data_IF_849730496957
#
_entry.id   IF_849730496957
#
_cell.length_a   1.000
_cell.length_b   1.000
_cell.length_c   1.000
_cell.angle_alpha   90.00
_cell.angle_beta   90.00
_cell.angle_gamma   90.00
#
_symmetry.space_group_name_H-M   'P 1'
#
loop_
_entity.id
_entity.type
_entity.pdbx_description
1 polymer ?
#
# COMPACT_ATOMS: atom_id res chain seq x y z
N UNK A 1 21.56 28.04 2.81
CA UNK A 1 22.07 27.08 1.85
C UNK A 1 22.36 26.00 2.84
N UNK A 2 21.70 24.69 2.66
CA UNK A 2 21.77 23.48 3.48
C UNK A 2 22.52 22.20 3.06
N UNK A 3 23.23 22.97 1.90
CA UNK A 3 24.53 22.01 0.96
C UNK A 3 25.77 21.63 1.74
N UNK A 4 25.83 20.50 2.48
CA UNK A 4 27.01 19.81 3.27
C UNK A 4 26.73 19.73 4.64
N UNK A 5 25.46 20.03 4.77
CA UNK A 5 24.71 20.32 6.55
C UNK A 5 24.01 18.75 6.53
N UNK A 6 23.16 18.18 5.27
CA UNK A 6 22.48 16.90 4.67
C UNK A 6 23.59 16.13 3.39
N UNK A 7 22.96 14.74 3.40
CA UNK A 7 23.82 13.98 2.27
C UNK A 7 23.11 14.63 1.04
N UNK A 8 23.80 14.27 -0.53
CA UNK A 8 23.06 14.33 -1.28
C UNK A 8 22.02 13.66 -1.86
N UNK A 9 21.77 12.68 -0.98
CA UNK A 9 20.45 11.48 -1.53
C UNK A 9 19.36 12.43 -0.66
N UNK A 10 19.39 12.67 0.23
CA UNK A 10 18.42 13.45 1.26
C UNK A 10 17.79 14.55 0.24
N UNK A 11 18.35 15.70 -0.13
CA UNK A 11 18.63 16.78 -1.12
C UNK A 11 17.88 16.27 -2.66
N UNK A 12 18.12 15.33 -3.21
CA UNK A 12 17.70 14.19 -4.44
C UNK A 12 16.43 13.97 -3.92
N UNK A 13 15.96 13.47 -3.23
CA UNK A 13 14.66 12.93 -2.96
C UNK A 13 13.71 14.03 -2.72
N UNK A 14 13.89 15.18 -1.96
CA UNK A 14 13.46 16.44 -1.45
C UNK A 14 13.26 17.39 -2.84
N UNK A 15 14.04 16.99 -3.62
CA UNK A 15 14.11 18.25 -4.96
C UNK A 15 13.12 17.26 -5.96
N UNK A 16 12.91 16.21 -6.27
CA UNK A 16 12.48 15.19 -7.30
C UNK A 16 11.67 14.43 -6.47
N UNK A 17 10.88 14.20 -5.88
CA UNK A 17 9.87 13.01 -5.54
C UNK A 17 8.89 13.86 -5.83
N UNK A 18 8.66 14.53 -6.46
CA UNK A 18 7.50 15.35 -7.48
C UNK A 18 7.56 14.96 -9.05
N UNK A 19 8.48 14.29 -9.29
CA UNK A 19 8.46 13.89 -10.61
C UNK A 19 8.23 12.73 -10.76
N UNK A 20 7.62 12.24 -12.05
CA UNK A 20 6.81 11.12 -12.21
C UNK A 20 7.51 10.26 -13.16
N UNK A 21 7.44 8.53 -13.12
CA UNK A 21 8.16 8.02 -13.98
C UNK A 21 8.27 8.63 -15.57
N UNK A 22 7.20 8.63 -16.11
CA UNK A 22 6.90 8.99 -17.38
C UNK A 22 7.20 10.05 -17.99
N UNK A 23 7.63 10.73 -16.88
CA UNK A 23 7.94 12.18 -17.31
C UNK A 23 7.35 13.50 -17.30
N UNK A 24 5.68 13.14 -16.99
CA UNK A 24 5.20 14.13 -17.05
C UNK A 24 4.83 15.38 -15.36
N UNK A 25 5.65 14.82 -14.72
CA UNK A 25 5.80 15.46 -13.47
C UNK A 25 7.02 16.88 -13.13
N UNK A 26 7.04 17.15 -12.46
CA UNK A 26 7.84 18.37 -12.27
C UNK A 26 8.87 18.57 -11.10
N UNK A 27 10.55 18.99 -11.10
CA UNK A 27 10.02 20.25 -11.26
C UNK A 27 10.68 20.71 -13.25
N UNK A 28 11.40 19.33 -13.02
CA UNK A 28 11.91 19.30 -14.76
C UNK A 28 12.20 18.00 -15.59
N UNK A 29 10.51 17.30 -15.33
CA UNK A 29 9.89 16.49 -16.19
C UNK A 29 10.99 15.29 -16.35
N UNK A 30 11.81 14.85 -15.84
CA UNK A 30 12.73 13.80 -15.27
C UNK A 30 12.01 12.57 -15.31
N UNK A 31 12.97 11.56 -16.65
CA UNK A 31 11.84 10.48 -17.01
C UNK A 31 12.31 9.28 -16.42
N UNK A 32 11.95 8.07 -16.13
CA UNK A 32 12.54 6.47 -15.64
C UNK A 32 13.58 6.93 -14.77
N UNK A 33 14.93 5.97 -14.83
CA UNK A 33 15.97 6.35 -14.20
C UNK A 33 16.31 7.75 -14.06
N UNK A 34 16.31 8.97 -14.94
CA UNK A 34 17.17 10.02 -14.73
C UNK A 34 16.47 10.69 -13.32
N UNK A 35 15.48 10.19 -12.77
CA UNK A 35 14.85 10.69 -11.75
C UNK A 35 16.02 9.57 -10.58
N UNK A 36 16.49 10.66 -9.81
CA UNK A 36 17.19 9.87 -8.81
C UNK A 36 16.31 8.70 -7.55
N UNK A 37 17.32 7.58 -7.22
CA UNK A 37 16.89 6.81 -6.40
C UNK A 37 15.89 7.15 -5.40
N UNK A 38 15.90 8.25 -4.77
CA UNK A 38 15.43 9.00 -3.57
C UNK A 38 14.29 9.27 -3.83
N UNK A 39 14.09 10.40 -5.10
CA UNK A 39 13.18 10.67 -5.64
C UNK A 39 11.98 9.66 -5.84
N UNK A 40 12.31 8.81 -6.51
CA UNK A 40 11.40 7.68 -6.83
C UNK A 40 11.23 7.09 -5.36
N UNK A 41 11.59 6.51 -4.39
CA UNK A 41 11.51 6.12 -3.24
C UNK A 41 10.09 7.18 -2.63
N UNK A 42 10.28 8.53 -2.30
CA UNK A 42 9.68 9.35 -1.74
C UNK A 42 8.24 9.88 -2.47
N UNK A 43 8.75 9.31 -4.07
CA UNK A 43 7.29 9.85 -4.38
C UNK A 43 5.91 8.56 -4.28
N UNK A 44 6.65 7.37 -3.98
CA UNK A 44 5.70 5.97 -3.74
C UNK A 44 5.32 6.96 -2.50
N UNK A 45 6.09 6.95 -1.38
CA UNK A 45 6.00 7.21 0.09
C UNK A 45 4.84 8.17 0.18
N UNK A 46 5.32 9.95 -0.32
CA UNK A 46 4.27 10.41 0.13
C UNK A 46 2.90 10.23 -0.85
N UNK A 47 2.77 9.84 -1.89
CA UNK A 47 1.22 9.53 -2.14
C UNK A 47 0.50 8.61 -1.59
N UNK A 48 1.01 7.36 -1.15
CA UNK A 48 0.18 6.56 -0.51
C UNK A 48 -0.24 7.20 1.22
N UNK A 49 1.02 8.06 1.79
CA UNK A 49 0.69 8.94 3.24
C UNK A 49 -0.60 9.60 2.96
N UNK A 50 -0.24 10.23 1.73
CA UNK A 50 -1.42 11.19 1.40
C UNK A 50 -2.80 11.04 1.25
N UNK A 51 -2.80 9.42 0.72
CA UNK A 51 -4.16 8.92 0.81
C UNK A 51 -5.07 7.94 1.90
N UNK A 52 -3.58 7.50 2.42
CA UNK A 52 -4.09 6.81 4.01
C UNK A 52 -4.70 7.52 5.36
N UNK A 53 -3.77 9.34 5.09
CA UNK A 53 -3.89 10.20 5.90
C UNK A 53 -5.58 10.50 5.85
N UNK A 54 -6.02 11.04 7.24
CA UNK A 54 -7.15 12.07 7.27
C UNK A 54 -7.05 13.38 6.94
N UNK A 55 -7.32 14.18 5.54
CA UNK A 55 -7.64 15.91 5.54
C UNK A 55 -8.54 16.58 6.32
N UNK A 56 -8.23 17.45 6.18
CA UNK A 56 -9.50 18.41 6.83
C UNK A 56 -10.65 18.78 5.52
N UNK A 57 -10.04 18.04 4.15
CA UNK A 57 -11.07 17.93 3.24
C UNK A 57 -11.49 16.68 2.58
N UNK A 58 -10.94 15.64 3.27
CA UNK A 58 -11.46 13.92 2.67
C UNK A 58 -10.59 12.77 3.92
N UNK A 59 -11.72 12.07 4.00
CA UNK A 59 -11.24 11.18 4.70
C UNK A 59 -10.19 10.25 3.79
N UNK A 60 -9.49 9.48 5.07
CA UNK A 60 -8.36 8.50 4.40
C UNK A 60 -9.11 7.34 3.60
N UNK A 61 -8.31 6.80 2.30
CA UNK A 61 -8.65 5.90 1.30
C UNK A 61 -8.13 4.55 2.77
N UNK A 62 -8.90 3.48 2.37
CA UNK A 62 -8.49 2.08 2.94
C UNK A 62 -7.43 1.09 2.14
N UNK A 63 -6.36 1.21 2.82
CA UNK A 63 -5.04 0.59 2.17
C UNK A 63 -5.20 -0.15 1.37
N UNK A 64 -5.80 -1.17 1.23
CA UNK A 64 -6.44 -1.96 -0.35
C UNK A 64 -6.48 -1.31 -1.01
N UNK A 65 -7.24 0.10 -1.17
CA UNK A 65 -8.03 0.78 -2.58
C UNK A 65 -6.66 1.56 -2.68
N UNK A 66 -5.88 1.82 -1.81
CA UNK A 66 -4.46 3.21 -2.10
C UNK A 66 -3.38 1.96 -2.67
N UNK A 67 -3.33 0.27 -2.44
CA UNK A 67 -2.43 -0.35 -3.20
C UNK A 67 -2.66 -0.19 -4.56
N UNK A 68 -3.93 -0.34 -4.98
CA UNK A 68 -4.70 -0.72 -6.24
C UNK A 68 -4.85 0.58 -7.29
N UNK A 69 -4.87 1.57 -6.80
CA UNK A 69 -4.23 2.90 -6.77
C UNK A 69 -3.18 3.12 -7.34
N UNK A 70 -1.93 2.88 -6.33
CA UNK A 70 -0.21 2.73 -6.45
C UNK A 70 -0.25 1.38 -7.86
N UNK A 71 -0.92 0.86 -7.60
CA UNK A 71 -0.20 -0.69 -8.76
C UNK A 71 -0.82 0.03 -10.32
N UNK A 72 -2.04 0.63 -10.37
CA UNK A 72 -2.91 1.25 -11.60
C UNK A 72 -1.55 2.21 -12.38
N UNK A 73 -0.88 2.86 -11.57
CA UNK A 73 0.04 4.20 -11.79
C UNK A 73 1.47 3.32 -11.88
N UNK A 74 1.88 2.52 -11.85
CA UNK A 74 2.85 1.32 -12.11
C UNK A 74 3.54 2.08 -13.83
N UNK A 75 5.02 2.18 -13.72
CA UNK A 75 5.81 2.10 -14.94
C UNK A 75 5.43 4.20 -15.55
N UNK A 76 3.98 4.46 -14.76
CA UNK A 76 3.51 5.82 -15.35
C UNK A 76 3.98 6.66 -13.97
N UNK A 77 3.30 6.91 -13.04
CA UNK A 77 3.78 7.74 -12.00
C UNK A 77 4.88 7.01 -11.05
N UNK A 78 4.69 5.82 -10.93
CA UNK A 78 5.73 5.22 -10.24
C UNK A 78 6.84 4.20 -10.88
N UNK A 79 7.74 4.43 -9.99
CA UNK A 79 8.91 3.04 -10.54
C UNK A 79 8.40 1.96 -10.18
N UNK A 80 7.91 0.70 -11.26
CA UNK A 80 7.81 -0.36 -10.76
C UNK A 80 8.62 -1.43 -10.09
N UNK A 81 9.72 -0.91 -10.33
CA UNK A 81 10.57 -2.35 -8.81
C UNK A 81 10.66 -1.74 -7.86
N UNK A 82 10.35 -0.36 -7.53
CA UNK A 82 10.47 0.16 -5.96
C UNK A 82 8.96 -0.09 -5.63
N UNK A 83 7.63 0.37 -6.19
CA UNK A 83 6.62 0.33 -6.05
C UNK A 83 6.26 -1.41 -5.25
N UNK A 84 6.95 -2.18 -6.06
CA UNK A 84 6.18 -3.79 -5.37
C UNK A 84 7.31 -4.02 -4.14
N UNK A 85 8.49 -3.43 -4.21
CA UNK A 85 9.11 -3.56 -2.79
C UNK A 85 8.65 -2.90 -1.54
N UNK A 86 7.58 -1.64 -2.05
CA UNK A 86 7.08 -1.17 -0.93
C UNK A 86 5.78 -1.34 -1.35
N UNK A 87 5.14 -2.11 -1.60
CA UNK A 87 3.83 -2.99 -1.14
C UNK A 87 3.82 -4.08 -0.68
N UNK A 88 5.17 -4.90 -0.65
CA UNK A 88 5.38 -6.13 -0.19
C UNK A 88 5.77 -5.54 1.58
N UNK A 89 5.91 -4.39 1.36
CA UNK A 89 6.68 -4.12 3.27
C UNK A 89 4.81 -3.70 3.56
N UNK A 90 4.07 -3.12 2.89
CA UNK A 90 2.49 -2.41 3.73
C UNK A 90 1.96 -3.82 4.31
N UNK A 91 1.39 -3.66 5.31
CA UNK A 91 0.40 -4.26 5.94
C UNK A 91 -1.04 -3.77 5.94
N UNK A 92 -1.62 -4.16 4.54
CA UNK A 92 -3.02 -3.68 3.98
C UNK A 92 -3.89 -4.37 5.68
N UNK A 93 -3.91 -4.86 5.92
CA UNK A 93 -5.24 -5.54 7.02
C UNK A 93 -3.95 -5.74 8.17
N UNK A 94 -4.02 -4.78 9.22
CA UNK A 94 -3.45 -5.31 10.30
C UNK A 94 -3.79 -6.43 11.07
N UNK A 95 -3.17 -7.13 12.47
CA UNK A 95 -3.98 -8.40 12.82
C UNK A 95 -4.42 -7.31 13.61
N UNK A 96 -6.02 -8.00 14.61
CA UNK A 96 -7.21 -7.56 14.77
C UNK A 96 -7.89 -6.20 14.35
N UNK A 97 -7.92 -6.00 12.95
CA UNK A 97 -8.86 -5.19 12.35
C UNK A 97 -10.12 -6.41 11.96
N UNK A 98 -10.88 -6.15 11.91
CA UNK A 98 -12.41 -6.33 11.78
C UNK A 98 -12.31 -6.37 10.44
N UNK A 99 -12.91 -7.46 9.68
CA UNK A 99 -13.17 -7.85 8.23
C UNK A 99 -14.39 -8.67 7.55
N UNK A 100 -15.04 -7.78 6.98
CA UNK A 100 -16.34 -8.40 5.99
C UNK A 100 -15.76 -8.95 4.37
N UNK A 101 -16.18 -10.57 4.71
CA UNK A 101 -15.50 -10.96 3.39
C UNK A 101 -16.49 -10.94 1.80
N UNK A 102 -16.07 -11.17 1.08
CA UNK A 102 -17.11 -11.58 -0.14
C UNK A 102 -17.95 -12.18 -0.39
N UNK A 103 -18.16 -13.33 0.71
CA UNK A 103 -18.86 -14.27 0.69
C UNK A 103 -20.22 -13.83 1.82
N UNK A 104 -20.30 -12.75 2.28
CA UNK A 104 -21.16 -12.68 3.90
C UNK A 104 -20.22 -12.58 5.02
N UNK A 105 -19.50 -13.51 4.99
CA UNK A 105 -19.18 -13.52 6.23
C UNK A 105 -18.14 -12.90 7.39
N UNK A 106 -18.41 -12.57 8.59
CA UNK A 106 -17.05 -11.43 9.13
C UNK A 106 -16.23 -12.25 10.02
N UNK A 107 -15.39 -11.53 10.14
CA UNK A 107 -13.61 -12.06 11.00
C UNK A 107 -13.28 -11.05 11.40
N UNK A 108 -12.34 -11.49 12.11
CA UNK A 108 -10.81 -11.01 12.54
C UNK A 108 -9.50 -10.96 11.87
N UNK A 109 -8.58 -10.46 11.19
CA UNK A 109 -7.41 -10.67 10.94
C UNK A 109 -6.37 -11.21 12.13
N UNK A 110 -6.13 -12.25 12.25
CA UNK A 110 -5.37 -12.77 12.93
C UNK A 110 -3.47 -12.93 12.70
N UNK A 111 -3.32 -13.21 11.02
CA UNK A 111 -2.25 -13.25 10.73
C UNK A 111 -2.18 -12.75 9.47
N UNK A 112 -1.05 -12.23 8.92
CA UNK A 112 -0.56 -11.41 7.73
C UNK A 112 0.24 -12.77 6.92
N UNK A 113 0.56 -12.76 5.70
CA UNK A 113 1.76 -13.23 5.19
C UNK A 113 2.36 -12.22 4.85
N UNK A 114 3.76 -12.64 4.38
CA UNK A 114 4.95 -11.76 4.10
C UNK A 114 4.19 -11.45 2.22
N UNK A 115 4.34 -12.74 1.73
CA UNK A 115 4.51 -12.63 0.76
C UNK A 115 3.17 -12.01 -0.20
N UNK A 116 2.21 -12.01 0.41
CA UNK A 116 0.90 -11.25 0.03
C UNK A 116 -0.05 -10.53 1.73
N UNK A 117 -0.07 -9.86 1.66
CA UNK A 117 -0.63 -9.16 2.87
C UNK A 117 -2.21 -8.12 2.74
N UNK A 118 -2.43 -9.29 1.14
CA UNK A 118 -3.87 -8.75 0.88
C UNK A 118 -4.58 -10.06 1.69
N UNK A 119 -4.04 -11.18 1.45
CA UNK A 119 -4.38 -12.12 1.82
C UNK A 119 -4.38 -12.70 3.29
N UNK A 120 -4.83 -12.46 4.64
CA UNK A 120 -4.53 -12.69 5.44
C UNK A 120 -5.15 -13.97 5.99
N UNK A 121 -5.03 -14.55 7.18
CA UNK A 121 -5.37 -15.73 7.87
C UNK A 121 -6.80 -14.67 9.17
N UNK A 122 -7.99 -15.19 8.49
CA UNK A 122 -8.77 -14.38 9.10
C UNK A 122 -9.62 -15.24 10.14
N UNK A 123 -9.97 -15.19 11.17
CA UNK A 123 -10.74 -15.61 12.28
C UNK A 123 -12.19 -15.29 12.42
N UNK A 124 -13.21 -16.32 11.74
CA UNK A 124 -14.03 -16.39 11.22
C UNK A 124 -15.26 -15.94 12.95
N UNK A 125 -16.34 -14.42 13.23
CA UNK A 125 -17.00 -14.72 13.95
C UNK A 125 -18.19 -15.58 13.71
N UNK A 126 -19.06 -16.13 14.62
CA UNK A 126 -19.94 -16.98 14.95
C UNK A 126 -20.88 -15.78 14.92
N UNK A 127 -22.73 -16.06 14.79
CA UNK A 127 -23.66 -15.07 14.72
C UNK A 127 -23.75 -14.32 15.71
N UNK A 128 -23.48 -14.95 16.90
CA UNK A 128 -23.19 -14.49 18.45
C UNK A 128 -22.00 -13.73 18.64
N UNK A 129 -21.49 -13.50 18.09
CA UNK A 129 -20.12 -12.33 17.59
C UNK A 129 -19.01 -13.36 18.46
N UNK A 130 -18.86 -14.51 19.12
CA UNK A 130 -18.05 -15.65 19.76
C UNK A 130 -17.14 -16.21 18.19
N UNK A 131 -15.69 -16.22 18.73
CA UNK A 131 -14.66 -16.58 17.43
C UNK A 131 -14.92 -17.80 17.18
N UNK A 132 -14.83 -18.27 15.87
CA UNK A 132 -15.27 -19.22 14.57
C UNK A 132 -14.26 -19.99 14.12
N UNK A 133 -14.10 -20.82 12.90
CA UNK A 133 -13.39 -21.15 12.43
C UNK A 133 -11.77 -20.15 11.93
N UNK A 134 -10.95 -20.58 11.78
CA UNK A 134 -9.44 -19.92 11.08
C UNK A 134 -9.36 -20.09 9.46
N UNK A 135 -9.67 -19.31 8.88
CA UNK A 135 -9.86 -19.44 7.56
C UNK A 135 -8.01 -18.94 7.00
N UNK A 136 -6.84 -19.54 5.78
CA UNK A 136 -6.49 -18.81 5.45
C UNK A 136 -7.05 -18.70 3.81
N UNK A 137 -6.74 -17.01 3.52
CA UNK A 137 -7.23 -16.29 2.39
C UNK A 137 -6.10 -16.64 1.53
N UNK A 138 -4.55 -16.84 1.68
CA UNK A 138 -3.63 -17.47 0.34
C UNK A 138 -3.10 -18.76 0.67
N UNK A 139 -3.28 -19.67 1.24
CA UNK A 139 -2.91 -20.98 1.58
C UNK A 139 -4.18 -21.91 0.91
N UNK A 140 -5.16 -21.79 1.55
CA UNK A 140 -6.24 -22.35 1.22
C UNK A 140 -7.07 -22.45 -0.04
N UNK A 141 -6.82 -23.61 -0.73
CA UNK A 141 -7.79 -23.50 -2.19
C UNK A 141 -9.39 -23.12 -1.93
N UNK A 142 -10.03 -23.46 -0.86
CA UNK A 142 -11.26 -23.33 -0.62
C UNK A 142 -11.89 -21.81 -0.42
N UNK A 143 -10.85 -20.56 -0.39
CA UNK A 143 -11.11 -19.51 -0.03
C UNK A 143 -10.69 -18.54 -0.97
N UNK A 144 -9.68 -19.30 -1.78
CA UNK A 144 -8.68 -18.49 -2.63
C UNK A 144 -9.47 -17.25 -3.77
N UNK A 145 -11.09 -17.72 -3.97
CA UNK A 145 -12.31 -16.57 -4.30
C UNK A 145 -12.69 -15.78 -3.32
N UNK A 146 -12.32 -16.13 -1.89
CA UNK A 146 -12.69 -15.04 -1.03
C UNK A 146 -12.24 -13.76 -0.82
N UNK A 147 -12.52 -12.89 -1.13
CA UNK A 147 -11.42 -11.67 -0.82
C UNK A 147 -11.74 -10.66 0.48
N UNK A 148 -11.59 -9.62 0.90
CA UNK A 148 -11.80 -8.87 2.07
C UNK A 148 -12.55 -7.65 1.13
N UNK A 149 -14.16 -7.31 1.52
CA UNK A 149 -14.48 -6.32 0.98
C UNK A 149 -15.02 -4.76 1.93
N UNK A 150 -14.35 -5.33 2.65
CA UNK A 150 -14.41 -4.09 3.90
C UNK A 150 -13.75 -4.28 5.35
N UNK A 151 -13.15 -3.19 5.96
CA UNK A 151 -12.23 -3.53 7.16
C UNK A 151 -12.09 -2.42 8.13
#
# INVERSE_FOLDING_TARGET
MIKGLVSNEILEGIAYHHEKFDGTGYPQGRKNYRIPLYGRILSVCDVYHALTSNRSYRKSCFPPEVMEYLMSNADTHFDYDILTVFLKNIVAFPVGTFVKLSNNKSGVVIQNHKENNLRPVVRLLNPNNTPGEEIDLFNDYKYMNVTIVAG
#
